data_IF_620189310372
#
_entry.id   IF_620189310372
#
_cell.length_a   1.000
_cell.length_b   1.000
_cell.length_c   1.000
_cell.angle_alpha   90.00
_cell.angle_beta   90.00
_cell.angle_gamma   90.00
#
_symmetry.space_group_name_H-M   'P 1'
#
loop_
_entity.id
_entity.type
_entity.pdbx_description
1 polymer ?
#
# COMPACT_ATOMS: atom_id res chain seq x y z
N UNK A 1 5.17 -14.14 8.51
CA UNK A 1 4.10 -13.21 9.36
C UNK A 1 4.19 -11.99 10.08
N UNK A 2 4.04 -10.58 9.43
CA UNK A 2 4.78 -9.05 10.56
C UNK A 2 3.52 -8.92 11.37
N UNK A 3 2.20 -9.16 11.06
CA UNK A 3 0.56 -8.52 11.48
C UNK A 3 0.29 -9.91 11.93
N UNK A 4 -0.83 -10.52 13.11
CA UNK A 4 -1.60 -11.59 12.82
C UNK A 4 -3.20 -10.79 12.46
N UNK A 5 -3.83 -12.09 12.03
CA UNK A 5 -5.48 -11.76 12.13
C UNK A 5 -6.24 -10.89 13.53
N UNK A 6 -5.87 -11.87 14.52
CA UNK A 6 -6.29 -11.27 16.03
C UNK A 6 -5.64 -9.95 15.99
N UNK A 7 -4.55 -9.24 16.19
CA UNK A 7 -3.75 -8.58 15.63
C UNK A 7 -4.51 -7.01 15.21
N UNK A 8 -4.73 -7.92 13.71
CA UNK A 8 -5.23 -6.97 12.61
C UNK A 8 -7.17 -6.56 12.80
N UNK A 9 -7.96 -7.51 13.59
CA UNK A 9 -9.02 -6.98 14.24
C UNK A 9 -8.97 -6.06 15.32
N UNK A 10 -7.64 -6.27 16.60
CA UNK A 10 -7.50 -5.59 17.30
C UNK A 10 -7.48 -4.01 17.28
N UNK A 11 -7.02 -4.41 16.39
CA UNK A 11 -6.69 -2.31 15.39
C UNK A 11 -7.48 -1.97 14.22
N UNK A 12 -8.79 -2.63 14.71
CA UNK A 12 -10.17 -2.16 13.75
C UNK A 12 -10.16 -2.71 12.52
N UNK A 13 -9.49 -4.04 12.22
CA UNK A 13 -9.41 -4.00 10.99
C UNK A 13 -10.79 -4.77 10.21
N UNK A 14 -11.11 -5.11 8.98
CA UNK A 14 -12.63 -5.51 8.92
C UNK A 14 -12.66 -6.66 7.76
N UNK A 15 -11.43 -6.87 7.08
CA UNK A 15 -11.26 -7.94 6.08
C UNK A 15 -11.63 -9.42 6.50
N UNK A 16 -11.85 -10.16 5.86
CA UNK A 16 -11.46 -11.83 6.28
C UNK A 16 -10.70 -11.98 6.08
N UNK A 17 -10.16 -13.26 7.08
CA UNK A 17 -8.79 -13.96 6.94
C UNK A 17 -7.91 -14.32 5.92
N UNK A 18 -8.91 -15.00 4.70
CA UNK A 18 -8.17 -15.21 3.50
C UNK A 18 -7.93 -14.13 2.87
N UNK A 19 -8.42 -12.88 2.46
CA UNK A 19 -8.18 -11.13 2.04
C UNK A 19 -7.06 -10.95 2.56
N UNK A 20 -7.45 -11.01 4.21
CA UNK A 20 -5.86 -10.68 4.71
C UNK A 20 -4.36 -11.18 5.10
N UNK A 21 -4.86 -12.54 4.60
CA UNK A 21 -3.65 -13.05 4.36
C UNK A 21 -2.91 -12.31 3.44
N UNK A 22 -3.91 -12.24 2.22
CA UNK A 22 -3.18 -12.17 0.61
C UNK A 22 -2.58 -10.61 0.78
N UNK A 23 -3.21 -9.98 1.75
CA UNK A 23 -2.52 -8.36 1.78
C UNK A 23 -1.44 -7.98 2.39
N UNK A 24 -1.73 -8.63 4.17
CA UNK A 24 -0.64 -8.88 4.62
C UNK A 24 0.81 -9.96 3.70
N UNK A 25 0.90 -10.40 3.18
CA UNK A 25 1.72 -11.06 1.94
C UNK A 25 2.53 -9.77 1.46
N UNK A 26 1.45 -9.00 0.91
CA UNK A 26 2.19 -8.08 0.17
C UNK A 26 2.94 -7.10 0.57
N UNK A 27 1.87 -6.33 1.86
CA UNK A 27 2.43 -5.18 2.51
C UNK A 27 3.66 -5.50 3.43
N UNK A 28 4.18 -7.23 3.83
CA UNK A 28 5.14 -7.75 4.27
C UNK A 28 6.58 -7.45 3.12
N UNK A 29 5.88 -7.75 2.15
CA UNK A 29 6.87 -7.41 0.95
C UNK A 29 7.07 -6.33 0.55
N UNK A 30 6.45 -4.81 1.13
CA UNK A 30 6.75 -4.07 0.75
C UNK A 30 8.14 -3.90 1.92
N UNK A 31 7.61 -3.97 2.92
CA UNK A 31 8.67 -3.69 4.68
C UNK A 31 10.07 -4.11 4.49
N UNK A 32 9.95 -5.64 3.69
CA UNK A 32 10.78 -6.35 3.49
C UNK A 32 11.63 -5.41 2.71
N UNK A 33 11.61 -5.11 1.80
CA UNK A 33 12.17 -3.96 0.69
C UNK A 33 12.50 -2.80 0.87
N UNK A 34 11.96 -2.07 1.96
CA UNK A 34 12.50 -0.88 2.51
C UNK A 34 13.29 -1.17 3.40
N UNK A 35 13.47 -2.00 4.11
CA UNK A 35 14.09 -2.22 5.77
C UNK A 35 15.07 -3.61 4.89
N UNK A 36 15.51 -4.08 3.77
CA UNK A 36 16.36 -4.49 3.39
C UNK A 36 16.84 -6.06 3.88
N UNK A 37 15.18 -6.45 4.24
CA UNK A 37 15.64 -8.07 4.91
C UNK A 37 15.51 -8.22 6.10
N UNK A 38 16.36 -6.78 6.78
CA UNK A 38 16.42 -6.88 8.34
C UNK A 38 15.60 -7.62 9.18
N UNK A 39 14.37 -7.68 8.89
CA UNK A 39 13.39 -7.78 9.95
C UNK A 39 12.97 -9.19 9.83
N UNK A 40 13.26 -10.06 8.86
CA UNK A 40 13.76 -11.71 8.75
C UNK A 40 14.30 -11.99 9.47
N UNK A 41 15.44 -11.27 10.24
CA UNK A 41 16.13 -11.61 11.10
C UNK A 41 15.96 -11.46 12.50
N UNK A 42 14.84 -10.49 12.71
CA UNK A 42 14.24 -10.06 14.10
C UNK A 42 12.95 -11.24 14.53
N UNK A 43 13.35 -11.24 16.08
CA UNK A 43 12.83 -12.38 16.71
C UNK A 43 11.12 -11.89 17.07
N UNK A 44 11.36 -10.52 17.33
CA UNK A 44 10.62 -9.93 17.52
C UNK A 44 10.48 -8.13 17.13
N UNK A 45 9.21 -7.76 16.40
CA UNK A 45 8.59 -7.05 15.73
C UNK A 45 8.16 -6.02 16.87
N UNK A 46 9.08 -4.50 16.51
CA UNK A 46 8.21 -3.27 17.23
C UNK A 46 6.92 -2.73 16.73
N UNK A 47 6.57 -2.51 17.72
CA UNK A 47 5.19 -1.74 17.29
C UNK A 47 4.74 -1.17 16.34
N UNK A 48 5.22 0.08 16.12
CA UNK A 48 5.24 0.55 15.29
C UNK A 48 5.81 0.00 13.71
N UNK A 49 6.32 -1.29 13.38
CA UNK A 49 6.55 -2.53 12.56
C UNK A 49 4.45 -2.84 12.10
N UNK A 50 4.06 -3.13 13.42
CA UNK A 50 2.90 -3.82 13.45
C UNK A 50 2.12 -2.58 12.63
N UNK A 51 1.90 -1.15 13.33
CA UNK A 51 1.06 -0.03 12.85
C UNK A 51 1.67 0.16 10.95
N UNK A 52 2.40 0.47 11.30
CA UNK A 52 3.08 0.27 9.16
C UNK A 52 2.42 -0.96 8.63
N UNK A 53 2.42 -2.07 8.90
CA UNK A 53 1.29 -3.20 8.40
C UNK A 53 0.23 -3.36 8.33
N UNK A 54 -0.88 -2.84 8.82
CA UNK A 54 -1.82 -2.21 9.70
C UNK A 54 -2.54 -0.87 8.53
N UNK A 55 -1.35 -0.26 7.97
CA UNK A 55 -1.83 0.62 7.61
C UNK A 55 -1.64 0.63 6.01
N UNK A 56 -0.49 0.02 5.67
CA UNK A 56 -0.14 -0.62 4.40
C UNK A 56 -1.84 -1.61 4.04
N UNK A 57 -1.98 -2.57 4.78
CA UNK A 57 -3.06 -3.60 4.19
C UNK A 57 -4.49 -2.58 4.32
N UNK A 58 -4.47 -1.68 4.72
CA UNK A 58 -5.68 -0.90 4.61
C UNK A 58 -5.29 0.40 3.15
N UNK A 59 -4.33 0.52 3.08
CA UNK A 59 -4.40 0.96 1.76
C UNK A 59 -4.17 0.49 0.33
N UNK A 60 -3.52 -0.72 0.66
CA UNK A 60 -4.06 -1.90 -0.30
C UNK A 60 -5.25 -1.81 -0.50
N UNK A 61 -6.24 -2.73 -0.06
CA UNK A 61 -7.69 -2.47 0.26
C UNK A 61 -8.05 -0.89 -0.45
N UNK A 62 -8.23 0.02 0.13
CA UNK A 62 -8.90 0.86 -0.55
C UNK A 62 -8.21 1.26 -2.07
N UNK A 63 -6.80 0.42 -2.76
CA UNK A 63 -6.68 0.86 -3.86
C UNK A 63 -7.07 -0.57 -4.45
N UNK A 64 -7.17 -1.30 -4.35
CA UNK A 64 -7.91 -2.59 -4.39
C UNK A 64 -9.71 -2.18 -4.55
N UNK A 65 -10.19 -1.64 -3.87
CA UNK A 65 -11.60 -1.47 -4.26
C UNK A 65 -12.02 -0.14 -5.28
N UNK A 66 -11.12 0.66 -5.18
CA UNK A 66 -10.74 1.67 -6.40
C UNK A 66 -10.89 1.44 -7.51
N UNK A 67 -9.85 0.03 -7.91
CA UNK A 67 -9.49 -0.73 -9.33
C UNK A 67 -11.56 -1.63 -9.62
N UNK A 68 -11.44 -2.20 -8.58
CA UNK A 68 -13.08 -2.75 -8.54
C UNK A 68 -14.09 -1.70 -9.33
N UNK A 69 -14.05 -0.90 -8.96
CA UNK A 69 -15.12 0.19 -8.91
C UNK A 69 -14.70 0.87 -10.36
N UNK A 70 -13.48 0.65 -11.14
CA UNK A 70 -13.18 1.05 -12.38
C UNK A 70 -13.66 0.02 -13.48
N UNK A 71 -13.23 -1.20 -13.13
CA UNK A 71 -13.84 -2.46 -14.07
C UNK A 71 -15.62 -2.13 -14.51
N UNK A 72 -14.81 -2.44 -15.70
CA UNK A 72 -16.84 -2.62 -16.93
C UNK A 72 -17.46 -3.64 -15.71
N UNK A 73 -18.03 -3.70 -15.42
CA UNK A 73 -19.43 -4.70 -14.81
C UNK A 73 -19.77 -5.99 -15.97
N UNK A 74 -18.81 -7.27 -16.16
CA UNK A 74 -19.19 -7.68 -17.89
C UNK A 74 -20.64 -8.08 -17.73
N UNK A 75 -21.23 -8.78 -19.00
CA UNK A 75 -22.30 -8.51 -19.38
C UNK A 75 -23.45 -8.10 -18.97
N UNK A 76 -23.92 -7.06 -19.71
CA UNK A 76 -25.23 -6.69 -19.53
C UNK A 76 -25.00 -5.24 -20.11
N UNK A 77 -24.48 -4.97 -21.07
CA UNK A 77 -24.88 -3.76 -21.78
C UNK A 77 -25.11 -2.01 -20.78
N UNK A 78 -24.67 -1.84 -20.49
CA UNK A 78 -24.12 -0.33 -20.43
C UNK A 78 -22.88 0.33 -20.69
N UNK A 79 -22.68 0.89 -21.62
CA UNK A 79 -21.92 1.66 -22.33
C UNK A 79 -21.04 2.50 -21.02
N UNK A 80 -20.45 2.06 -20.36
CA UNK A 80 -19.44 2.65 -19.34
C UNK A 80 -18.17 2.89 -20.27
N UNK A 81 -18.22 3.55 -21.11
CA UNK A 81 -17.70 4.82 -22.16
C UNK A 81 -16.31 4.68 -20.82
N UNK A 82 -15.12 4.76 -21.31
CA UNK A 82 -13.88 5.12 -20.74
C UNK A 82 -14.54 6.81 -20.71
N UNK A 83 -13.84 7.10 -19.66
CA UNK A 83 -13.90 8.06 -18.93
C UNK A 83 -13.79 9.38 -20.03
N UNK A 84 -14.53 10.49 -20.87
CA UNK A 84 -14.54 11.36 -21.46
C UNK A 84 -13.65 12.30 -21.29
N UNK A 85 -12.46 12.01 -22.20
CA UNK A 85 -10.85 12.49 -21.95
C UNK A 85 -11.21 14.56 -22.32
N UNK A 86 -12.11 14.26 -23.50
CA UNK A 86 -12.44 15.87 -23.72
C UNK A 86 -14.10 15.73 -24.25
N UNK A 87 -14.62 17.12 -23.77
CA UNK A 87 -15.62 17.53 -23.54
C UNK A 87 -16.00 18.76 -24.14
N UNK A 88 -16.70 18.98 -25.54
CA UNK A 88 -16.66 20.23 -26.23
C UNK A 88 -17.66 20.28 -26.64
N UNK A 89 -18.33 21.57 -25.99
CA UNK A 89 -20.22 22.05 -25.85
C UNK A 89 -19.39 23.41 -26.61
N UNK A 90 -20.17 24.05 -27.48
CA UNK A 90 -20.84 25.86 -27.70
C UNK A 90 -18.94 26.92 -27.56
N UNK A 91 -18.02 25.89 -27.60
CA UNK A 91 -16.77 26.88 -27.88
C UNK A 91 -15.80 26.55 -26.35
N UNK A 92 -16.33 26.16 -25.61
CA UNK A 92 -16.20 25.36 -24.25
C UNK A 92 -15.02 24.41 -23.91
N UNK A 93 -13.62 24.36 -24.20
CA UNK A 93 -13.14 22.71 -24.20
C UNK A 93 -12.86 22.28 -22.78
N UNK A 94 -13.17 21.54 -22.57
CA UNK A 94 -12.85 20.63 -21.21
C UNK A 94 -12.21 20.01 -21.33
N UNK A 95 -10.91 19.36 -20.86
CA UNK A 95 -10.02 18.35 -20.94
C UNK A 95 -10.10 17.54 -19.56
N UNK A 96 -10.51 16.45 -19.32
CA UNK A 96 -10.30 15.58 -17.99
C UNK A 96 -8.80 15.29 -18.75
N UNK A 97 -8.04 15.56 -17.57
CA UNK A 97 -6.50 14.58 -17.42
C UNK A 97 -6.71 13.66 -17.22
N UNK A 98 -6.50 12.49 -18.66
CA UNK A 98 -6.70 11.25 -18.46
C UNK A 98 -5.32 10.57 -17.26
N UNK A 99 -5.58 10.16 -16.54
CA UNK A 99 -4.61 9.33 -15.27
C UNK A 99 -4.20 8.34 -16.13
N UNK A 100 -2.86 8.70 -16.47
CA UNK A 100 -2.04 7.38 -17.30
C UNK A 100 -1.54 6.43 -16.51
N UNK A 101 -0.85 5.39 -16.60
CA UNK A 101 -1.23 4.05 -15.72
C UNK A 101 0.32 4.50 -15.09
N UNK A 102 1.33 5.55 -15.68
CA UNK A 102 2.46 5.41 -15.39
C UNK A 102 2.70 7.05 -14.00
N UNK A 103 1.34 7.56 -13.99
CA UNK A 103 1.12 8.37 -13.59
C UNK A 103 0.39 8.09 -11.94
N UNK A 104 -0.37 6.95 -12.28
CA UNK A 104 -1.20 6.12 -11.34
C UNK A 104 -0.18 5.74 -10.25
N UNK A 105 1.17 4.97 -11.27
CA UNK A 105 2.12 3.96 -10.58
C UNK A 105 2.95 4.86 -9.54
N UNK A 106 3.17 6.25 -10.23
CA UNK A 106 4.29 7.05 -9.31
C UNK A 106 3.24 7.81 -7.84
N UNK A 107 2.43 7.81 -8.28
CA UNK A 107 1.17 8.18 -6.89
C UNK A 107 1.02 7.21 -5.83
N UNK A 108 1.07 5.88 -6.32
CA UNK A 108 0.85 4.53 -5.68
C UNK A 108 1.89 4.86 -4.80
N UNK A 109 3.21 4.93 -5.60
CA UNK A 109 4.59 4.26 -4.87
C UNK A 109 5.21 5.72 -3.74
N UNK A 110 4.80 6.97 -4.19
CA UNK A 110 4.99 8.01 -3.32
C UNK A 110 4.16 7.34 -1.75
N UNK A 111 2.68 7.50 -1.80
CA UNK A 111 1.66 6.81 -0.70
C UNK A 111 2.18 5.45 0.11
N UNK A 112 3.16 5.11 -0.65
CA UNK A 112 3.60 3.64 -0.34
C UNK A 112 4.69 3.80 0.75
N UNK A 113 5.85 5.00 -0.08
CA UNK A 113 7.17 6.00 0.26
C UNK A 113 6.49 6.67 1.42
N UNK A 114 5.35 7.38 1.53
CA UNK A 114 5.17 8.17 3.24
C UNK A 114 4.29 7.49 3.69
N UNK A 115 3.77 6.25 3.90
CA UNK A 115 3.51 5.95 4.79
C UNK A 115 4.48 4.62 5.40
N UNK A 116 5.54 4.13 4.83
CA UNK A 116 6.49 3.74 5.73
C UNK A 116 7.36 4.52 5.92
N UNK A 117 7.71 5.74 5.77
CA UNK A 117 9.00 6.66 6.40
C UNK A 117 7.84 7.30 7.64
N UNK A 118 6.83 7.25 6.96
CA UNK A 118 6.16 7.91 8.56
C UNK A 118 5.97 6.85 10.17
N UNK A 119 5.69 5.68 9.94
CA UNK A 119 5.74 4.31 10.89
C UNK A 119 7.17 4.14 10.92
N UNK A 120 8.37 4.12 9.85
CA UNK A 120 9.37 3.21 10.60
C UNK A 120 10.68 4.26 10.46
N UNK A 121 10.60 5.49 10.21
CA UNK A 121 11.61 6.83 10.23
C UNK A 121 12.64 6.66 11.52
N UNK A 122 11.77 6.44 12.42
CA UNK A 122 12.09 6.21 14.04
C UNK A 122 12.48 5.08 14.70
N UNK A 123 11.85 3.52 13.89
CA UNK A 123 11.78 2.71 14.04
C UNK A 123 13.23 2.11 14.32
N UNK A 124 13.56 1.23 15.52
CA UNK A 124 14.73 0.76 15.66
C UNK A 124 14.46 -0.50 15.84
N UNK A 125 15.43 -1.64 15.53
CA UNK A 125 15.77 -3.18 15.38
C UNK A 125 15.95 -3.30 17.15
N UNK A 126 16.09 -4.60 17.17
CA UNK A 126 16.17 -5.05 18.79
C UNK A 126 17.81 -4.84 19.12
N UNK A 127 18.76 -4.59 18.55
CA UNK A 127 19.82 -3.93 18.69
C UNK A 127 20.11 -2.37 18.60
N UNK A 128 19.04 -1.22 18.20
CA UNK A 128 18.82 0.03 18.93
C UNK A 128 18.91 0.90 17.45
N UNK A 129 19.46 0.23 16.01
CA UNK A 129 19.38 0.40 14.56
C UNK A 129 18.28 1.05 14.34
N UNK A 130 18.60 2.34 13.20
CA UNK A 130 17.20 2.42 12.20
C UNK A 130 16.63 1.40 11.76
N UNK A 131 15.54 1.25 11.53
CA UNK A 131 15.35 0.36 10.05
C UNK A 131 15.34 0.62 8.98
N UNK A 132 15.21 1.49 8.82
CA UNK A 132 15.37 2.33 7.16
C UNK A 132 16.53 2.81 6.78
N UNK A 133 17.56 2.80 7.33
CA UNK A 133 19.23 3.02 7.49
C UNK A 133 19.80 2.06 6.00
N UNK A 134 19.89 3.62 5.42
CA UNK A 134 20.58 2.89 3.63
C UNK A 134 21.65 2.23 3.99
N UNK A 135 23.07 2.40 4.83
CA UNK A 135 24.20 1.64 5.05
C UNK A 135 24.04 0.49 5.73
N UNK A 136 25.54 -0.22 5.33
CA UNK A 136 25.41 -1.52 6.30
C UNK A 136 25.79 -1.29 7.33
N UNK A 137 25.36 -2.38 8.22
CA UNK A 137 24.91 -2.20 9.82
C UNK A 137 26.59 -3.29 10.09
N UNK A 138 27.57 -2.14 10.78
CA UNK A 138 28.34 -3.02 11.84
C UNK A 138 28.19 -4.53 11.83
N UNK A 139 28.73 -5.22 11.02
CA UNK A 139 28.83 -6.74 10.88
C UNK A 139 27.63 -7.55 9.99
N UNK A 140 27.43 -6.52 8.91
CA UNK A 140 26.85 -7.03 7.41
C UNK A 140 27.45 -7.53 6.53
#
# INVERSE_FOLDING_TARGET
>A
MYLTYAEYIEMGGTLDEATFKQYEFEARGLVDWYTFDRLKKEETLSPEVKECMYMLIQYITDKNNLLKLGQPVGEGGSDVSPQVVSFSNDGVSTTYAQLRLTDAYKYYKAEIDDIINKCLRTALNSLGRKLLYRGLYPGE
#
